data_IF_019514321080
#
_entry.id   IF_019514321080
#
_cell.length_a   1.000
_cell.length_b   1.000
_cell.length_c   1.000
_cell.angle_alpha   90.00
_cell.angle_beta   90.00
_cell.angle_gamma   90.00
#
_symmetry.space_group_name_H-M   'P 1'
#
loop_
_entity.id
_entity.type
_entity.pdbx_description
1 polymer ?
#
# COMPACT_ATOMS: atom_id res chain seq x y z
N UNK A 1 35.76 -10.80 8.37
CA UNK A 1 33.95 -10.51 7.79
C UNK A 1 34.12 -9.09 7.67
N UNK A 2 33.62 -7.74 6.77
CA UNK A 2 33.79 -6.58 7.04
C UNK A 2 32.50 -6.02 7.60
N UNK A 3 32.88 -4.56 8.11
CA UNK A 3 31.03 -4.41 8.50
C UNK A 3 30.43 -4.37 7.04
N UNK A 4 30.74 -3.96 5.87
CA UNK A 4 29.84 -3.84 4.62
C UNK A 4 29.32 -5.56 4.54
N UNK A 5 30.11 -6.72 4.84
CA UNK A 5 29.40 -7.75 4.98
C UNK A 5 28.24 -8.04 5.61
N UNK A 6 28.62 -7.34 7.20
CA UNK A 6 27.34 -7.84 8.11
C UNK A 6 26.15 -6.68 7.77
N UNK A 7 26.67 -5.76 7.69
CA UNK A 7 25.03 -4.98 6.97
C UNK A 7 24.66 -5.53 5.73
N UNK A 8 25.17 -6.40 5.05
CA UNK A 8 24.57 -6.94 3.65
C UNK A 8 23.60 -7.93 4.48
N UNK A 9 24.00 -8.63 5.13
CA UNK A 9 23.68 -9.69 6.06
C UNK A 9 21.89 -9.36 6.67
N UNK A 10 22.12 -8.24 7.80
CA UNK A 10 21.24 -7.38 8.07
C UNK A 10 19.93 -7.31 7.06
N UNK A 11 20.64 -6.41 5.81
CA UNK A 11 19.91 -6.06 5.04
C UNK A 11 18.95 -7.25 4.49
N UNK A 12 19.59 -8.59 4.41
CA UNK A 12 19.16 -9.64 3.78
C UNK A 12 17.58 -9.78 4.32
N UNK A 13 18.17 -10.11 6.10
CA UNK A 13 17.29 -10.46 6.73
C UNK A 13 16.79 -9.57 6.92
N UNK A 14 16.40 -8.08 6.72
CA UNK A 14 15.53 -7.22 6.81
C UNK A 14 14.14 -7.20 6.04
N UNK A 15 14.94 -7.25 4.70
CA UNK A 15 13.66 -8.24 3.45
C UNK A 15 13.34 -9.17 3.48
N UNK A 16 14.00 -10.13 4.01
CA UNK A 16 13.28 -11.52 4.57
C UNK A 16 12.17 -11.32 5.36
N UNK A 17 11.86 -10.24 6.21
CA UNK A 17 10.97 -9.85 7.03
C UNK A 17 11.31 -10.95 8.64
N UNK A 18 12.56 -10.77 8.58
CA UNK A 18 13.02 -11.55 10.14
C UNK A 18 13.59 -10.47 10.63
N UNK A 19 13.80 -9.37 10.39
CA UNK A 19 14.30 -8.03 11.11
C UNK A 19 13.24 -6.99 10.84
N UNK A 20 12.97 -6.24 11.67
CA UNK A 20 12.47 -4.49 11.45
C UNK A 20 14.04 -3.98 12.34
N UNK A 21 14.40 -3.11 11.67
CA UNK A 21 15.39 -2.24 11.82
C UNK A 21 14.54 -0.58 12.02
N UNK A 22 15.11 -0.15 12.88
CA UNK A 22 14.88 1.37 13.32
C UNK A 22 16.10 1.96 13.68
N UNK A 23 16.01 3.41 12.82
CA UNK A 23 17.19 4.43 12.92
C UNK A 23 17.08 4.96 13.80
N UNK A 24 17.76 5.00 15.00
CA UNK A 24 17.73 6.01 16.18
C UNK A 24 19.09 7.04 15.81
N UNK A 25 18.86 8.33 16.27
CA UNK A 25 19.81 9.35 16.24
C UNK A 25 19.82 9.15 17.34
N UNK A 26 21.10 8.98 18.45
CA UNK A 26 21.46 9.07 20.16
C UNK A 26 22.82 10.19 20.17
N UNK A 27 22.19 11.27 20.71
CA UNK A 27 22.58 12.13 21.70
C UNK A 27 23.12 11.45 22.49
N UNK A 28 24.79 10.72 22.76
CA UNK A 28 25.01 10.14 23.42
C UNK A 28 25.13 8.99 24.26
N UNK A 29 25.63 8.12 23.29
CA UNK A 29 26.52 6.76 24.06
C UNK A 29 27.31 6.08 23.35
N UNK A 30 28.26 6.08 24.54
CA UNK A 30 29.52 5.46 24.66
C UNK A 30 30.51 5.41 22.86
N UNK A 31 31.21 6.13 22.94
CA UNK A 31 32.67 6.35 22.14
C UNK A 31 33.30 7.02 23.78
N UNK A 32 34.66 7.09 23.96
CA UNK A 32 35.38 7.00 24.84
C UNK A 32 36.45 8.28 24.46
N UNK A 33 35.50 9.28 23.23
CA UNK A 33 36.94 9.69 22.46
C UNK A 33 35.84 10.95 22.19
N UNK A 34 35.87 12.40 22.58
CA UNK A 34 35.18 13.62 22.46
C UNK A 34 35.37 14.04 21.15
N UNK A 35 34.38 13.77 19.89
CA UNK A 35 34.16 14.60 19.26
C UNK A 35 32.39 14.19 18.72
N UNK A 36 31.71 15.68 18.92
CA UNK A 36 30.34 15.99 18.40
C UNK A 36 30.07 15.30 16.85
N UNK A 37 29.58 14.13 16.48
CA UNK A 37 29.53 13.22 15.43
C UNK A 37 27.41 13.26 15.65
N UNK A 38 27.16 13.72 14.92
CA UNK A 38 25.93 12.71 14.81
C UNK A 38 25.48 11.75 13.98
N UNK A 39 25.74 10.45 15.12
CA UNK A 39 26.17 8.81 14.73
C UNK A 39 24.74 8.88 14.98
N UNK A 40 24.39 8.08 13.41
CA UNK A 40 23.11 7.69 13.29
C UNK A 40 23.10 6.29 13.48
N UNK A 41 22.42 5.46 14.37
CA UNK A 41 22.88 3.69 14.90
C UNK A 41 21.51 3.42 14.23
N UNK A 42 21.76 2.58 13.65
CA UNK A 42 20.84 1.45 13.46
C UNK A 42 20.53 0.54 14.21
N UNK A 43 19.36 0.00 14.11
CA UNK A 43 19.02 -0.93 15.81
C UNK A 43 18.25 -1.52 15.04
N UNK A 44 18.64 -3.33 15.30
CA UNK A 44 17.54 -4.21 14.81
C UNK A 44 16.69 -5.09 15.89
N UNK A 45 15.65 -5.10 15.47
CA UNK A 45 14.71 -6.23 16.36
C UNK A 45 14.40 -7.36 15.42
N UNK A 46 14.97 -8.62 16.10
CA UNK A 46 14.31 -9.87 16.14
C UNK A 46 12.73 -9.50 15.68
N UNK A 47 11.89 -9.61 14.55
CA UNK A 47 10.59 -9.56 14.67
C UNK A 47 9.77 -10.57 15.43
N UNK A 48 8.70 -10.29 16.16
CA UNK A 48 8.15 -11.61 16.59
C UNK A 48 7.46 -12.40 15.23
N UNK A 49 8.24 -13.85 15.12
CA UNK A 49 7.62 -14.50 14.05
C UNK A 49 6.07 -14.38 13.82
N UNK A 50 5.65 -13.97 13.04
CA UNK A 50 4.61 -14.33 12.43
C UNK A 50 4.85 -15.44 11.63
N UNK A 51 3.83 -16.80 11.75
CA UNK A 51 4.54 -18.07 11.18
C UNK A 51 3.79 -17.95 10.04
N UNK A 52 5.08 -17.30 8.85
CA UNK A 52 5.22 -17.62 7.81
C UNK A 52 6.13 -18.93 7.54
N UNK A 53 5.55 -20.19 7.85
CA UNK A 53 6.30 -20.96 6.65
C UNK A 53 6.46 -21.07 5.33
N UNK A 54 7.55 -20.96 4.64
CA UNK A 54 7.28 -20.91 3.14
C UNK A 54 6.68 -21.76 2.20
N UNK A 55 5.59 -20.62 1.85
CA UNK A 55 4.77 -21.06 0.83
C UNK A 55 5.26 -21.10 -0.77
N UNK A 56 6.70 -21.46 -0.94
CA UNK A 56 7.22 -21.09 -2.00
C UNK A 56 7.12 -22.80 -2.58
N UNK A 57 6.30 -23.60 -2.02
CA UNK A 57 6.23 -24.90 -2.32
C UNK A 57 5.12 -25.22 -2.37
N UNK A 58 4.03 -24.82 -2.79
CA UNK A 58 2.80 -25.77 -3.90
C UNK A 58 1.91 -24.80 -4.26
N UNK A 59 2.16 -23.96 -4.75
CA UNK A 59 1.32 -23.55 -6.05
C UNK A 59 0.92 -24.34 -7.12
N UNK A 60 -0.70 -24.96 -7.00
CA UNK A 60 -1.57 -25.44 -7.85
C UNK A 60 -1.50 -24.94 -8.57
N UNK A 61 -0.71 -24.76 -10.14
CA UNK A 61 -0.87 -23.77 -11.26
C UNK A 61 -2.30 -24.08 -11.86
N UNK A 62 -3.48 -24.12 -10.95
CA UNK A 62 -4.71 -24.53 -11.77
C UNK A 62 -6.06 -23.66 -11.01
N UNK A 63 -5.37 -22.57 -10.51
CA UNK A 63 -6.61 -21.09 -10.61
C UNK A 63 -6.20 -20.02 -11.42
N UNK A 64 -5.53 -20.43 -12.89
CA UNK A 64 -5.44 -19.06 -13.84
C UNK A 64 -7.01 -19.09 -14.47
N UNK A 65 -7.61 -17.60 -13.67
CA UNK A 65 -8.11 -17.27 -14.74
C UNK A 65 -9.65 -16.40 -13.70
N UNK A 66 -8.95 -15.25 -13.48
CA UNK A 66 -10.02 -13.92 -12.99
C UNK A 66 -9.13 -12.81 -13.39
N UNK A 67 -9.14 -12.23 -14.57
CA UNK A 67 -9.32 -10.55 -14.40
C UNK A 67 -7.85 -10.20 -13.92
N UNK A 68 -6.06 -10.30 -14.98
CA UNK A 68 -5.12 -9.23 -14.91
C UNK A 68 -5.58 -7.55 -14.48
N UNK A 69 -5.42 -6.94 -13.33
CA UNK A 69 -5.67 -5.58 -12.46
C UNK A 69 -4.73 -4.78 -13.74
N UNK A 70 -5.49 -4.26 -14.29
CA UNK A 70 -4.58 -3.37 -15.14
C UNK A 70 -3.36 -2.60 -14.31
N UNK A 71 -3.80 -1.99 -13.75
CA UNK A 71 -2.94 -1.23 -12.77
C UNK A 71 -1.71 -2.15 -11.22
N UNK A 72 -2.76 -2.97 -10.70
CA UNK A 72 -2.45 -3.63 -9.58
C UNK A 72 -1.66 -4.74 -10.03
N UNK A 73 -1.74 -5.11 -10.96
CA UNK A 73 -1.20 -6.83 -11.14
C UNK A 73 0.54 -6.81 -11.52
N UNK A 74 0.66 -5.81 -11.49
CA UNK A 74 2.08 -5.61 -12.69
C UNK A 74 3.20 -5.44 -11.35
N UNK A 75 3.87 -4.23 -11.59
CA UNK A 75 5.06 -4.04 -10.52
C UNK A 75 4.51 -3.50 -9.01
N UNK A 76 3.77 -3.72 -8.91
CA UNK A 76 2.83 -3.27 -7.26
C UNK A 76 2.51 -4.83 -6.74
N UNK A 77 3.04 -4.64 -5.53
CA UNK A 77 2.13 -6.00 -4.77
C UNK A 77 1.13 -5.87 -4.69
N UNK A 78 0.87 -7.33 -4.47
CA UNK A 78 -0.30 -7.43 -4.48
C UNK A 78 -1.39 -7.59 -3.26
N UNK A 79 -1.12 -6.42 -2.66
CA UNK A 79 -1.07 -5.22 -1.44
C UNK A 79 -0.77 -3.58 -1.34
N UNK A 80 -1.79 -2.74 -1.21
CA UNK A 80 -1.29 -1.37 -0.74
C UNK A 80 -1.35 -1.07 1.05
N UNK A 81 0.36 -1.76 1.00
CA UNK A 81 0.44 -1.52 2.35
C UNK A 81 1.34 -0.21 2.99
N UNK A 82 1.53 0.20 4.40
CA UNK A 82 2.19 1.05 4.20
C UNK A 82 3.31 1.87 3.84
N UNK A 83 4.04 0.14 3.76
CA UNK A 83 5.73 0.31 3.21
C UNK A 83 6.22 0.37 1.99
N UNK A 84 5.57 -0.44 1.32
CA UNK A 84 4.96 -0.12 0.20
C UNK A 84 5.52 1.42 -0.34
N UNK A 85 3.66 1.97 0.35
CA UNK A 85 3.60 3.36 0.02
C UNK A 85 5.21 3.88 0.25
N UNK A 86 5.11 4.14 1.17
CA UNK A 86 6.76 5.25 1.86
C UNK A 86 7.54 4.70 1.25
N UNK A 87 8.14 3.14 0.73
CA UNK A 87 9.06 3.06 0.19
C UNK A 87 8.84 3.59 -1.86
N UNK A 88 7.98 3.63 -2.07
CA UNK A 88 7.86 4.26 -3.72
C UNK A 88 7.26 5.64 -4.00
N UNK A 89 6.66 5.86 -2.57
CA UNK A 89 5.85 7.44 -2.84
C UNK A 89 6.29 8.14 -1.13
N UNK A 90 5.88 9.23 -1.80
CA UNK A 90 5.53 10.32 -0.39
C UNK A 90 4.70 10.38 0.37
N UNK A 91 4.94 10.42 1.80
CA UNK A 91 3.07 10.16 2.37
C UNK A 91 2.91 11.34 2.66
N UNK A 92 3.45 12.97 2.60
CA UNK A 92 2.93 13.87 3.01
C UNK A 92 3.22 15.26 1.89
N UNK A 93 2.69 15.85 1.81
CA UNK A 93 2.82 17.54 0.77
C UNK A 93 2.02 17.40 -0.53
N UNK A 94 2.77 18.52 -1.36
CA UNK A 94 1.91 19.09 -1.93
C UNK A 94 1.60 18.65 -3.29
N UNK A 95 3.03 17.52 -3.77
CA UNK A 95 3.47 17.37 -4.80
C UNK A 95 2.55 15.93 -5.64
N UNK A 96 1.98 15.47 -6.88
CA UNK A 96 1.34 14.67 -7.36
C UNK A 96 1.93 12.86 -7.02
N UNK A 97 2.98 12.73 -6.90
CA UNK A 97 3.86 11.74 -6.12
C UNK A 97 3.65 11.48 -4.54
N UNK A 98 2.40 12.35 -3.72
CA UNK A 98 2.21 11.48 -2.48
C UNK A 98 1.26 11.26 -2.24
N UNK A 99 0.74 10.05 -1.31
CA UNK A 99 -0.33 9.30 -0.55
C UNK A 99 -1.14 10.06 -0.50
N UNK A 100 -1.06 11.34 0.25
CA UNK A 100 -2.17 12.41 0.75
C UNK A 100 -2.58 12.90 -0.62
N UNK A 101 -2.21 13.27 -1.65
CA UNK A 101 -2.71 14.15 -2.53
C UNK A 101 -3.53 13.05 -3.38
N UNK A 102 -2.63 11.71 -3.86
CA UNK A 102 -3.63 11.09 -4.46
C UNK A 102 -4.54 10.07 -3.95
N UNK A 103 -4.98 10.27 -2.35
CA UNK A 103 -5.99 9.93 -1.82
C UNK A 103 -7.12 11.30 -1.46
N UNK A 104 -6.56 12.55 -1.85
CA UNK A 104 -7.62 13.23 -2.22
C UNK A 104 -9.05 13.35 -3.00
N UNK A 105 -10.12 13.95 -2.28
CA UNK A 105 -11.28 14.43 -3.48
C UNK A 105 -10.84 14.70 -4.88
N UNK A 106 -9.88 15.41 -4.83
CA UNK A 106 -9.82 15.84 -6.10
C UNK A 106 -9.28 14.58 -6.76
N UNK A 107 -8.03 14.27 -6.78
CA UNK A 107 -7.48 13.25 -7.16
C UNK A 107 -8.45 11.97 -7.58
N UNK A 108 -9.40 11.47 -6.70
CA UNK A 108 -10.56 10.80 -7.12
C UNK A 108 -12.01 11.17 -8.13
N UNK A 109 -11.68 12.65 -7.59
CA UNK A 109 -12.86 13.27 -9.40
C UNK A 109 -12.00 13.19 -10.54
N UNK A 110 -10.36 13.06 -10.16
CA UNK A 110 -10.07 13.69 -11.41
C UNK A 110 -10.14 12.07 -12.44
N UNK A 111 -9.29 11.37 -11.82
CA UNK A 111 -9.29 10.19 -11.85
C UNK A 111 -10.50 9.15 -12.96
N UNK A 112 -11.26 9.20 -11.82
CA UNK A 112 -12.97 8.98 -12.44
C UNK A 112 -13.26 9.28 -13.89
N UNK A 113 -12.81 10.17 -14.55
CA UNK A 113 -12.60 9.96 -16.26
C UNK A 113 -11.63 8.83 -16.70
N UNK A 114 -10.96 8.45 -15.86
CA UNK A 114 -10.68 7.05 -16.64
C UNK A 114 -11.23 5.79 -16.51
N UNK A 115 -12.06 5.30 -15.15
CA UNK A 115 -12.93 5.08 -15.01
C UNK A 115 -14.15 4.61 -15.99
N UNK A 116 -14.40 5.56 -16.56
CA UNK A 116 -15.38 5.48 -17.45
C UNK A 116 -15.28 4.84 -19.20
N UNK A 117 -13.81 4.99 -19.26
CA UNK A 117 -13.84 4.39 -20.69
C UNK A 117 -14.29 2.78 -20.68
N UNK A 118 -14.71 2.14 -22.08
CA UNK A 118 -15.35 1.43 -22.71
C UNK A 118 -14.08 -0.20 -21.96
N UNK A 119 -13.40 0.22 -21.83
CA UNK A 119 -12.22 -0.96 -20.95
C UNK A 119 -12.50 -1.96 -20.47
N UNK A 120 -13.42 -1.51 -19.27
CA UNK A 120 -13.83 -2.28 -17.88
C UNK A 120 -15.03 -3.06 -18.19
N UNK A 121 -16.13 -3.11 -19.23
CA UNK A 121 -16.89 -3.84 -19.68
C UNK A 121 -16.56 -5.51 -20.16
N UNK A 122 -15.40 -5.95 -20.80
CA UNK A 122 -15.34 -7.07 -21.67
C UNK A 122 -14.81 -8.15 -20.36
N UNK A 123 -15.06 -9.19 -20.66
CA UNK A 123 -14.97 -10.42 -19.56
C UNK A 123 -12.87 -10.59 -20.75
N UNK A 124 -11.96 -9.99 -20.27
CA UNK A 124 -10.46 -10.60 -20.60
C UNK A 124 -9.28 -9.40 -21.09
N UNK A 125 -8.31 -10.01 -20.95
CA UNK A 125 -7.00 -9.01 -20.63
C UNK A 125 -6.75 -8.60 -22.45
N UNK A 126 -7.40 -7.25 -23.00
CA UNK A 126 -6.89 -6.63 -23.91
C UNK A 126 -6.05 -5.86 -23.88
N UNK A 127 -4.45 -5.68 -24.55
CA UNK A 127 -3.27 -5.72 -24.40
C UNK A 127 -3.76 -3.69 -24.67
N UNK A 128 -4.49 -4.18 -25.83
CA UNK A 128 -4.62 -2.66 -26.53
C UNK A 128 -5.69 -1.76 -25.55
N UNK A 129 -6.06 -2.43 -24.81
CA UNK A 129 -7.06 -1.55 -23.86
C UNK A 129 -6.65 -1.27 -22.20
N UNK A 130 -5.34 -2.22 -21.91
CA UNK A 130 -4.22 -1.78 -20.82
C UNK A 130 -3.93 -0.11 -21.10
N UNK A 131 -3.06 -0.10 -22.08
CA UNK A 131 -2.32 0.63 -23.05
C UNK A 131 -3.45 2.35 -22.86
N UNK A 132 -4.65 2.04 -23.55
CA UNK A 132 -5.74 2.74 -23.66
C UNK A 132 -6.00 3.69 -21.84
N UNK A 133 -6.12 2.82 -20.93
CA UNK A 133 -6.42 3.01 -20.02
C UNK A 133 -4.99 3.87 -18.94
N UNK A 134 -3.73 3.15 -19.28
CA UNK A 134 -2.57 3.79 -18.65
C UNK A 134 -2.54 5.17 -19.50
N UNK A 135 -2.33 5.44 -20.70
CA UNK A 135 -2.46 6.91 -21.42
C UNK A 135 -3.09 7.54 -20.77
N UNK A 136 -4.61 7.24 -20.54
CA UNK A 136 -5.56 8.54 -19.95
C UNK A 136 -4.75 8.13 -18.49
N UNK A 137 -5.07 7.32 -18.16
CA UNK A 137 -4.49 7.71 -16.38
C UNK A 137 -3.23 9.18 -16.33
N UNK A 138 -2.61 8.54 -17.48
CA UNK A 138 -1.30 9.47 -17.27
C UNK A 138 -1.33 11.02 -18.07
N UNK A 139 -2.72 11.45 -18.72
CA UNK A 139 -2.87 12.56 -19.14
C UNK A 139 -3.61 12.84 -18.12
N UNK A 140 -4.52 12.58 -17.15
CA UNK A 140 -4.99 12.84 -16.05
C UNK A 140 -4.26 13.14 -15.08
N UNK A 141 -3.49 12.73 -14.97
CA UNK A 141 -2.09 12.41 -13.79
C UNK A 141 -1.27 13.97 -14.76
N UNK A 142 -1.22 14.34 -15.64
CA UNK A 142 -0.31 15.48 -16.30
C UNK A 142 -1.20 16.65 -15.49
N UNK A 143 -2.14 16.21 -15.77
CA UNK A 143 -3.38 17.83 -15.95
C UNK A 143 -3.35 17.84 -14.42
N UNK A 144 -3.56 16.48 -13.17
CA UNK A 144 -4.16 16.96 -12.20
C UNK A 144 -2.37 17.68 -11.53
N UNK A 145 -1.48 17.01 -11.70
CA UNK A 145 -0.05 17.78 -11.08
C UNK A 145 0.30 19.18 -11.61
N UNK A 146 -0.43 19.54 -12.42
CA UNK A 146 -0.35 21.03 -13.14
C UNK A 146 -1.24 21.50 -12.33
N UNK A 147 -2.40 21.76 -11.56
CA UNK A 147 -3.04 22.05 -10.59
C UNK A 147 -2.83 22.23 -9.37
N UNK A 148 -1.54 21.43 -9.04
CA UNK A 148 -1.15 21.22 -7.34
C UNK A 148 0.35 22.81 -7.27
N UNK A 149 0.12 22.87 -6.30
CA UNK A 149 1.42 24.33 -6.06
C UNK A 149 2.48 23.89 -6.29
N UNK A 150 3.19 22.60 -5.78
CA UNK A 150 4.70 21.89 -6.15
C UNK A 150 4.66 21.75 -7.57
N UNK A 151 4.07 21.74 -8.61
CA UNK A 151 3.92 20.65 -9.91
C UNK A 151 5.44 20.79 -10.45
N UNK A 152 5.79 19.08 -9.94
CA UNK A 152 6.60 19.05 -10.79
C UNK A 152 6.16 18.30 -12.44
N UNK A 153 6.59 18.66 -13.05
CA UNK A 153 6.10 17.90 -14.51
C UNK A 153 6.36 16.20 -14.41
N UNK A 154 5.16 15.62 -14.45
CA UNK A 154 4.92 14.03 -14.72
C UNK A 154 5.84 13.62 -16.38
N UNK A 155 6.53 12.77 -16.46
CA UNK A 155 7.50 12.39 -17.37
C UNK A 155 6.94 11.64 -18.15
N UNK A 156 6.67 11.96 -19.33
CA UNK A 156 6.21 10.37 -20.08
C UNK A 156 7.12 9.01 -20.44
N UNK A 157 6.41 8.21 -20.21
CA UNK A 157 6.97 6.70 -19.78
C UNK A 157 6.34 5.93 -21.01
N UNK A 158 6.99 5.66 -22.12
CA UNK A 158 6.25 4.71 -23.00
C UNK A 158 6.23 3.54 -22.75
N UNK A 159 7.39 3.10 -21.78
CA UNK A 159 7.05 1.57 -21.25
C UNK A 159 6.57 1.73 -19.97
N UNK A 160 5.98 2.47 -19.29
CA UNK A 160 4.69 2.19 -18.45
C UNK A 160 3.24 2.08 -19.36
N UNK A 161 3.05 2.72 -20.30
CA UNK A 161 1.96 2.40 -21.31
C UNK A 161 2.00 1.33 -22.17
N UNK A 162 2.83 1.01 -22.38
CA UNK A 162 3.41 -0.33 -23.32
C UNK A 162 3.66 -1.52 -22.67
N UNK A 163 3.60 -1.70 -21.11
CA UNK A 163 3.78 -2.40 -20.51
C UNK A 163 2.78 -3.53 -20.16
N UNK A 164 3.76 -5.03 -20.30
CA UNK A 164 2.64 -6.45 -20.35
C UNK A 164 3.22 -7.58 -19.51
N UNK A 165 4.89 -7.58 -19.51
CA UNK A 165 5.19 -8.68 -18.82
C UNK A 165 6.19 -8.30 -18.32
N UNK A 166 6.26 -9.21 -16.67
CA UNK A 166 7.56 -9.00 -15.72
C UNK A 166 8.74 -9.89 -15.80
N UNK A 167 8.53 -10.81 -17.10
CA UNK A 167 9.77 -11.00 -17.53
C UNK A 167 11.10 -10.21 -17.75
N UNK A 168 10.94 -9.23 -18.44
CA UNK A 168 11.62 -7.99 -18.70
C UNK A 168 12.03 -6.87 -17.56
N UNK A 169 13.37 -7.64 -16.59
CA UNK A 169 13.63 -6.93 -15.58
C UNK A 169 14.34 -5.67 -15.69
N UNK A 170 13.90 -4.42 -16.45
CA UNK A 170 14.98 -3.64 -16.39
C UNK A 170 13.95 -2.42 -16.15
N UNK A 171 13.44 -2.80 -14.20
CA UNK A 171 12.43 -1.47 -13.68
C UNK A 171 13.35 -0.26 -13.74
N UNK A 172 13.02 1.14 -13.88
CA UNK A 172 13.59 2.48 -13.29
C UNK A 172 12.40 2.56 -11.74
N UNK A 173 13.33 3.07 -11.07
CA UNK A 173 12.55 3.60 -10.07
C UNK A 173 11.45 4.68 -9.99
N UNK A 174 11.35 5.07 -11.33
CA UNK A 174 10.41 6.00 -11.64
C UNK A 174 9.33 5.33 -12.22
N UNK A 175 8.88 3.97 -12.94
CA UNK A 175 8.15 3.37 -13.42
C UNK A 175 7.68 2.28 -12.44
N UNK A 176 8.41 1.96 -11.33
CA UNK A 176 7.97 1.83 -9.51
C UNK A 176 7.00 2.74 -9.35
N UNK A 177 7.23 4.02 -9.31
CA UNK A 177 6.52 5.05 -8.49
C UNK A 177 5.28 4.86 -9.05
N UNK A 178 5.60 4.97 -10.80
CA UNK A 178 4.20 5.05 -12.11
C UNK A 178 2.90 4.45 -11.55
N UNK A 179 3.69 2.88 -11.40
CA UNK A 179 2.65 1.68 -11.10
C UNK A 179 2.44 2.21 -9.67
N UNK A 180 2.99 2.16 -8.57
CA UNK A 180 1.90 2.52 -7.37
C UNK A 180 1.25 3.33 -7.37
N UNK A 181 1.45 4.76 -8.16
CA UNK A 181 0.64 6.17 -7.71
C UNK A 181 -0.55 5.59 -8.52
N UNK A 182 -0.65 4.84 -9.89
CA UNK A 182 -1.60 4.03 -11.00
C UNK A 182 -2.48 3.50 -9.75
N UNK A 183 -1.68 2.43 -9.09
CA UNK A 183 -2.79 1.37 -8.95
C UNK A 183 -3.55 2.37 -7.62
N UNK A 184 -2.73 3.13 -6.55
CA UNK A 184 -3.46 4.09 -5.20
C UNK A 184 -4.61 4.57 -6.08
N UNK A 185 -4.26 5.50 -6.87
CA UNK A 185 -5.02 6.67 -7.33
C UNK A 185 -6.56 5.91 -7.76
N UNK A 186 -6.35 5.03 -9.14
CA UNK A 186 -7.26 4.16 -9.37
C UNK A 186 -8.59 3.51 -8.14
N UNK A 187 -7.39 2.89 -7.42
CA UNK A 187 -8.36 2.17 -6.70
C UNK A 187 -9.28 2.98 -5.94
N UNK A 188 -8.62 4.14 -4.96
CA UNK A 188 -9.16 5.43 -4.64
C UNK A 188 -10.51 5.99 -5.31
N UNK A 189 -10.39 5.91 -6.52
CA UNK A 189 -11.00 6.60 -7.40
C UNK A 189 -12.32 5.74 -7.87
N UNK A 190 -12.22 4.62 -7.90
CA UNK A 190 -13.09 3.42 -8.31
C UNK A 190 -13.74 2.89 -6.45
N UNK A 191 -13.35 3.05 -5.52
CA UNK A 191 -13.76 3.23 -4.18
C UNK A 191 -14.84 4.26 -3.82
N UNK A 192 -13.89 5.34 -3.98
CA UNK A 192 -15.03 6.52 -3.91
C UNK A 192 -16.07 7.08 -5.00
N UNK A 193 -16.06 6.15 -5.84
CA UNK A 193 -17.34 5.63 -7.01
C UNK A 193 -18.26 5.10 -6.45
N UNK A 194 -17.90 4.45 -5.64
CA UNK A 194 -19.08 2.73 -5.32
C UNK A 194 -18.89 2.00 -6.60
N UNK A 195 -18.01 1.93 -7.17
CA UNK A 195 -17.87 1.01 -8.37
C UNK A 195 -17.66 -0.28 -7.93
N UNK A 196 -18.17 -1.08 -7.39
CA UNK A 196 -17.43 -2.18 -7.02
C UNK A 196 -16.78 -2.75 -7.94
N UNK A 197 -17.37 -3.06 -9.43
CA UNK A 197 -16.98 -4.26 -10.27
C UNK A 197 -15.95 -3.87 -11.01
N UNK A 198 -15.89 -2.15 -11.13
CA UNK A 198 -14.57 -1.84 -11.32
C UNK A 198 -13.41 -2.13 -10.11
N UNK A 199 -13.64 -1.56 -9.01
CA UNK A 199 -12.75 -1.88 -8.22
C UNK A 199 -11.90 -3.46 -8.36
N UNK A 200 -13.52 -4.35 -8.26
CA UNK A 200 -13.12 -5.87 -7.95
C UNK A 200 -12.41 -6.40 -9.05
N UNK A 201 -12.29 -5.76 -10.38
CA UNK A 201 -11.53 -6.23 -11.47
C UNK A 201 -9.83 -5.27 -11.52
N UNK A 202 -9.65 -4.12 -10.64
CA UNK A 202 -8.17 -3.44 -10.92
C UNK A 202 -7.43 -3.31 -9.76
N UNK A 203 -8.01 -3.99 -8.37
CA UNK A 203 -7.76 -2.98 -7.67
C UNK A 203 -7.47 -4.56 -6.60
N UNK A 204 -5.89 -4.85 -5.39
CA UNK A 204 -6.02 -5.20 -4.20
C UNK A 204 -7.39 -5.42 -3.35
N UNK A 205 -7.62 -6.85 -2.81
CA UNK A 205 -8.45 -6.94 -1.95
C UNK A 205 -7.97 -7.28 -0.63
N UNK A 206 -8.53 -6.53 0.41
CA UNK A 206 -8.08 -7.25 1.77
C UNK A 206 -8.18 -7.94 1.99
N UNK A 207 -9.35 -8.54 1.91
CA UNK A 207 -9.89 -9.45 2.71
C UNK A 207 -9.01 -11.02 1.74
N UNK A 208 -8.63 -11.04 0.94
CA UNK A 208 -8.25 -11.78 0.34
C UNK A 208 -6.49 -12.01 0.72
N UNK A 209 -6.37 -10.76 1.91
CA UNK A 209 -4.76 -11.05 2.28
C UNK A 209 -4.53 -11.30 3.57
N UNK A 210 -5.71 -11.05 4.43
CA UNK A 210 -5.70 -10.78 5.77
C UNK A 210 -5.90 -12.27 6.37
N UNK A 211 -5.68 -12.36 7.55
CA UNK A 211 -6.20 -14.11 8.04
C UNK A 211 -6.58 -14.10 9.38
N UNK A 212 -7.27 -12.75 9.69
CA UNK A 212 -7.95 -12.58 10.85
C UNK A 212 -9.14 -13.01 10.87
N UNK A 213 -9.71 -13.05 9.53
CA UNK A 213 -11.30 -13.67 9.23
C UNK A 213 -11.17 -14.76 7.89
N UNK A 214 -12.15 -15.44 7.97
CA UNK A 214 -12.73 -16.20 6.56
C UNK A 214 -12.83 -15.13 5.75
N UNK A 215 -13.07 -15.20 4.67
CA UNK A 215 -13.24 -14.27 2.73
C UNK A 215 -14.32 -13.91 3.38
N UNK A 216 -15.61 -14.64 3.96
CA UNK A 216 -16.95 -14.83 3.75
C UNK A 216 -17.26 -13.86 5.03
N UNK A 217 -16.43 -13.73 6.00
CA UNK A 217 -16.84 -13.17 6.76
C UNK A 217 -15.84 -11.70 6.74
N UNK A 218 -15.08 -11.66 6.11
CA UNK A 218 -14.72 -10.24 6.12
C UNK A 218 -15.40 -9.23 4.98
N UNK A 219 -15.52 -7.74 5.17
CA UNK A 219 -15.51 -6.84 4.58
C UNK A 219 -14.66 -5.93 4.55
N UNK A 220 -14.48 -5.37 3.46
CA UNK A 220 -13.40 -4.24 2.57
C UNK A 220 -14.39 -3.16 3.35
N UNK A 221 -13.31 -2.39 3.94
CA UNK A 221 -13.89 -0.49 4.51
C UNK A 221 -12.89 0.14 3.26
N UNK A 222 -11.82 -0.22 2.85
CA UNK A 222 -11.00 0.68 1.60
C UNK A 222 -10.42 -0.03 1.12
N UNK A 223 -9.29 0.57 0.49
CA UNK A 223 -8.15 0.06 -0.29
C UNK A 223 -6.86 -0.35 0.08
N UNK A 224 -6.36 -0.16 1.22
CA UNK A 224 -4.79 -0.28 1.57
C UNK A 224 -5.25 -1.96 2.67
N UNK A 225 -4.49 -2.43 2.99
CA UNK A 225 -4.13 -3.61 3.40
C UNK A 225 -4.94 -3.73 4.84
N UNK A 226 -5.23 -2.71 5.52
CA UNK A 226 -5.51 -2.64 7.01
C UNK A 226 -7.04 -2.23 7.36
N UNK A 227 -7.71 -2.09 5.85
CA UNK A 227 -8.59 -1.60 5.58
C UNK A 227 -10.15 -2.34 5.30
N UNK A 228 -10.20 -3.39 6.11
CA UNK A 228 -11.02 -3.65 6.11
C UNK A 228 -11.58 -4.50 7.67
N UNK A 229 -12.70 -4.84 7.70
CA UNK A 229 -13.75 -5.14 8.88
C UNK A 229 -14.07 -6.78 9.02
N UNK A 230 -13.63 -7.25 10.27
CA UNK A 230 -14.25 -9.10 10.25
C UNK A 230 -15.74 -8.69 11.08
N UNK A 231 -16.34 -9.76 10.34
CA UNK A 231 -18.10 -10.18 10.94
C UNK A 231 -17.68 -10.62 12.36
N UNK A 232 -18.33 -9.91 13.88
CA UNK A 232 -17.87 -10.46 15.19
C UNK A 232 -18.83 -11.29 15.91
N UNK A 233 -18.90 -12.30 16.51
CA UNK A 233 -19.68 -12.99 17.80
C UNK A 233 -20.87 -11.82 18.02
N UNK A 234 -22.08 -12.23 18.24
CA UNK A 234 -23.16 -11.55 18.79
C UNK A 234 -22.88 -10.65 20.29
N UNK A 235 -21.81 -11.04 21.02
CA UNK A 235 -21.11 -10.30 21.98
C UNK A 235 -20.08 -9.62 21.98
N UNK A 236 -19.65 -9.60 20.37
CA UNK A 236 -17.91 -8.59 20.31
C UNK A 236 -18.20 -7.47 19.50
N UNK A 237 -17.24 -6.54 19.13
CA UNK A 237 -17.04 -5.80 18.15
C UNK A 237 -16.11 -5.75 17.85
N UNK A 238 -15.94 -4.96 16.18
CA UNK A 238 -14.53 -5.04 15.56
C UNK A 238 -13.78 -3.86 16.01
N UNK A 239 -12.99 -4.26 16.73
CA UNK A 239 -12.19 -2.88 16.91
C UNK A 239 -11.08 -2.79 15.61
N UNK A 240 -10.64 -1.34 14.89
CA UNK A 240 -10.14 -1.04 14.12
C UNK A 240 -8.56 -0.99 14.50
N UNK A 241 -8.51 -0.58 15.56
CA UNK A 241 -6.61 -0.29 15.83
C UNK A 241 -6.23 -1.38 16.57
N UNK A 242 -6.65 -2.40 16.77
CA UNK A 242 -6.30 -4.10 17.23
C UNK A 242 -6.45 -5.19 15.84
N UNK A 243 -7.75 -4.55 15.34
CA UNK A 243 -7.34 -5.71 13.80
C UNK A 243 -8.26 -6.70 14.40
N UNK A 244 -9.13 -6.67 15.45
CA UNK A 244 -10.16 -7.85 16.50
C UNK A 244 -11.18 -7.97 16.58
N UNK A 245 -11.77 -8.74 16.99
CA UNK A 245 -13.35 -9.06 17.48
C UNK A 245 -12.70 -9.22 19.04
N UNK A 246 -13.31 -7.58 19.67
CA UNK A 246 -13.34 -7.61 21.54
C UNK A 246 -14.72 -7.51 21.90
N UNK A 247 -15.08 -8.14 23.56
CA UNK A 247 -15.73 -7.88 23.62
C UNK A 247 -16.64 -7.22 23.95
N UNK A 248 -17.66 -6.44 23.97
CA UNK A 248 -18.77 -5.25 24.48
C UNK A 248 -18.23 -4.58 25.58
N UNK A 249 -17.88 -5.34 26.59
CA UNK A 249 -17.92 -5.15 27.73
C UNK A 249 -16.43 -4.08 27.89
N UNK A 250 -15.56 -4.43 27.28
CA UNK A 250 -14.24 -4.20 27.23
C UNK A 250 -13.92 -2.68 26.38
N UNK A 251 -15.22 -2.72 25.41
CA UNK A 251 -15.13 -1.31 24.22
C UNK A 251 -15.57 -0.52 25.31
N UNK A 252 -16.74 -0.51 26.44
CA UNK A 252 -17.24 0.39 27.12
C UNK A 252 -16.22 0.57 28.26
N UNK A 253 -15.40 -0.06 28.49
CA UNK A 253 -13.98 0.13 29.42
C UNK A 253 -13.43 1.28 28.93
N UNK A 254 -12.92 0.98 27.87
CA UNK A 254 -12.07 1.82 26.76
C UNK A 254 -12.81 2.93 27.05
N UNK A 255 -14.09 2.93 26.16
CA UNK A 255 -14.74 4.22 26.19
C UNK A 255 -14.88 5.00 26.90
N UNK A 256 -14.88 4.55 28.12
CA UNK A 256 -15.32 5.29 29.56
C UNK A 256 -13.81 5.99 30.45
N UNK A 257 -12.89 4.91 30.11
CA UNK A 257 -11.39 5.70 30.21
C UNK A 257 -10.82 6.92 29.31
N UNK A 258 -11.22 7.04 28.07
CA UNK A 258 -10.73 8.19 27.03
C UNK A 258 -11.94 9.48 27.81
N UNK A 259 -13.34 9.20 28.28
CA UNK A 259 -13.72 10.16 28.58
C UNK A 259 -13.74 11.01 30.02
N UNK A 260 -12.98 9.58 30.70
CA UNK A 260 -12.03 10.14 31.80
C UNK A 260 -10.91 11.33 31.84
N UNK A 261 -10.12 10.58 31.01
CA UNK A 261 -9.13 10.93 30.54
C UNK A 261 -9.06 12.66 29.92
N UNK A 262 -10.08 12.85 29.28
CA UNK A 262 -10.59 14.27 28.50
C UNK A 262 -10.78 14.98 30.10
N UNK A 263 -12.12 14.67 30.70
CA UNK A 263 -12.22 15.49 31.80
C UNK A 263 -11.33 15.59 32.86
N UNK A 264 -10.45 14.87 32.88
CA UNK A 264 -8.90 15.92 33.69
C UNK A 264 -8.10 16.50 33.39
N UNK A 265 -8.41 17.02 31.86
CA UNK A 265 -7.40 17.69 31.30
C UNK A 265 -7.64 19.01 30.77
N UNK A 266 -9.18 18.96 31.05
CA UNK A 266 -9.75 20.43 31.14
C UNK A 266 -9.94 21.30 32.81
#
# INVERSE_FOLDING_TARGET
MTLQDVQCVLDALKYGGELESRITSERGAYTTTDSDTNITCIRYRLSPRLLYTAGLARIPCTVCLAIQPVFCSDLTASVLSIELLDAELYMLGSRWDTVEMLLSEKAAATFRKVLSTYCLTEDGPDLTCFSKMRQGFLNELKTFAQSLPDSQPVVEDATFISYWDKSNCSWTPYMRKLFTASCLAMCWAAHKASDTAKYDMMCPNPCRMQDVCTFKDCVKTGILEHQFKCQCPKDALWDAETHTCIPKSLQDLRNKQVVSSIATVL
#
